data_IF_374751701608
#
_entry.id   IF_374751701608
#
_cell.length_a   1.000
_cell.length_b   1.000
_cell.length_c   1.000
_cell.angle_alpha   90.00
_cell.angle_beta   90.00
_cell.angle_gamma   90.00
#
_symmetry.space_group_name_H-M   'P 1'
#
loop_
_entity.id
_entity.type
_entity.pdbx_description
1 polymer ?
#
# COMPACT_ATOMS: atom_id res chain seq x y z
N UNK A 1 -2.56 -13.75 -18.81
CA UNK A 1 -3.34 -12.55 -19.16
C UNK A 1 -4.06 -11.34 -18.51
N UNK A 2 -3.59 -9.54 -18.45
CA UNK A 2 -4.65 -9.00 -18.03
C UNK A 2 -6.07 -8.81 -18.68
N UNK A 3 -6.76 -8.20 -18.03
CA UNK A 3 -7.82 -7.75 -18.27
C UNK A 3 -8.14 -6.69 -19.44
N UNK A 4 -8.95 -6.69 -20.85
CA UNK A 4 -8.64 -5.99 -21.98
C UNK A 4 -8.71 -4.64 -21.11
N UNK A 5 -9.17 -4.41 -20.48
CA UNK A 5 -9.71 -2.55 -20.00
C UNK A 5 -8.51 -2.94 -18.76
N UNK A 6 -7.15 -2.46 -18.43
CA UNK A 6 -6.16 -3.08 -17.77
C UNK A 6 -5.96 -1.13 -17.88
N UNK A 7 -5.52 -0.19 -17.09
CA UNK A 7 -4.33 0.75 -16.24
C UNK A 7 -3.19 0.17 -14.92
N UNK A 8 -2.22 0.26 -15.60
CA UNK A 8 -1.33 0.07 -14.47
C UNK A 8 -0.55 1.31 -14.14
N UNK A 9 -0.44 1.92 -12.95
CA UNK A 9 0.10 2.83 -12.39
C UNK A 9 0.99 2.84 -10.97
N UNK A 10 2.10 3.21 -11.44
CA UNK A 10 2.43 3.22 -10.23
C UNK A 10 2.54 4.28 -9.10
N UNK A 11 1.53 5.02 -9.53
CA UNK A 11 1.35 6.13 -8.33
C UNK A 11 -0.29 6.00 -7.66
N UNK A 12 -0.34 6.20 -6.42
CA UNK A 12 -1.23 5.62 -5.43
C UNK A 12 -2.54 6.80 -5.76
N UNK A 13 -1.74 8.14 -5.71
CA UNK A 13 -2.88 9.02 -6.09
C UNK A 13 -3.37 8.79 -7.08
N UNK A 14 -2.93 8.67 -8.26
CA UNK A 14 -3.68 8.33 -9.47
C UNK A 14 -4.74 7.03 -9.58
N UNK A 15 -4.27 6.03 -8.85
CA UNK A 15 -5.30 4.72 -8.55
C UNK A 15 -6.47 5.52 -7.93
N UNK A 16 -6.01 6.37 -6.66
CA UNK A 16 -7.36 6.57 -5.62
C UNK A 16 -8.33 7.37 -6.77
N UNK A 17 -7.73 8.26 -7.35
CA UNK A 17 -9.10 9.57 -8.32
C UNK A 17 -9.20 8.32 -9.32
N UNK A 18 -8.91 7.54 -10.04
CA UNK A 18 -9.63 7.12 -10.80
C UNK A 18 -10.64 5.90 -10.24
N UNK A 19 -10.14 5.13 -8.99
CA UNK A 19 -11.11 4.33 -8.84
C UNK A 19 -12.23 5.40 -7.70
N UNK A 20 -12.14 6.50 -7.52
CA UNK A 20 -13.56 7.69 -6.59
C UNK A 20 -14.10 8.32 -8.40
N UNK A 21 -13.36 8.29 -9.46
CA UNK A 21 -14.09 8.88 -10.38
C UNK A 21 -14.66 8.06 -11.72
N UNK A 22 -14.62 7.07 -11.14
CA UNK A 22 -15.52 5.62 -12.42
C UNK A 22 -15.56 4.29 -11.46
N UNK A 23 -15.91 3.22 -12.58
CA UNK A 23 -16.51 1.77 -11.56
C UNK A 23 -15.10 0.94 -11.50
N UNK A 24 -13.98 1.39 -11.90
CA UNK A 24 -12.96 0.49 -11.86
C UNK A 24 -12.47 -0.18 -10.29
N UNK A 25 -11.78 -1.04 -10.27
CA UNK A 25 -11.67 -2.37 -9.17
C UNK A 25 -10.41 -1.95 -9.37
N UNK A 26 -9.50 -2.54 -7.99
CA UNK A 26 -7.70 -2.83 -7.93
C UNK A 26 -7.84 -3.32 -6.57
N UNK A 27 -6.57 -4.13 -6.60
CA UNK A 27 -6.23 -4.67 -5.62
C UNK A 27 -5.03 -3.80 -4.71
N UNK A 28 -5.36 -3.70 -3.63
CA UNK A 28 -4.48 -2.80 -3.01
C UNK A 28 -4.02 -3.63 -1.32
N UNK A 29 -2.89 -3.47 -0.92
CA UNK A 29 -2.52 -4.09 0.45
C UNK A 29 -3.72 -3.74 1.41
N UNK A 30 -4.16 -4.63 2.09
CA UNK A 30 -5.67 -4.81 3.62
C UNK A 30 -5.04 -3.76 3.99
N UNK A 31 -3.99 -3.23 4.71
CA UNK A 31 -3.61 -1.93 5.65
C UNK A 31 -3.99 -0.58 4.66
N UNK A 32 -3.76 -0.31 3.13
CA UNK A 32 -4.15 0.85 2.18
C UNK A 32 -5.48 0.85 2.37
N UNK A 33 -6.10 -0.22 2.05
CA UNK A 33 -7.86 -0.43 1.72
C UNK A 33 -8.42 -0.42 2.99
N UNK A 34 -7.82 -0.67 3.79
CA UNK A 34 -8.43 -0.26 5.34
C UNK A 34 -8.39 1.17 5.98
N UNK A 35 -7.40 1.73 5.61
CA UNK A 35 -6.92 3.89 5.84
C UNK A 35 -7.92 4.36 4.79
N UNK A 36 -8.13 3.61 3.46
CA UNK A 36 -8.95 4.49 2.56
C UNK A 36 -10.16 4.39 2.97
N UNK A 37 -11.07 3.39 3.11
CA UNK A 37 -12.35 2.87 3.72
C UNK A 37 -12.56 3.74 4.93
N UNK A 38 -11.58 3.84 5.90
CA UNK A 38 -11.49 4.89 7.19
C UNK A 38 -11.66 6.44 6.70
N UNK A 39 -11.54 6.92 6.04
CA UNK A 39 -11.36 7.64 5.32
C UNK A 39 -12.86 8.16 4.36
N UNK A 40 -13.67 7.28 3.91
CA UNK A 40 -14.68 7.28 3.13
C UNK A 40 -14.12 7.41 1.75
N UNK A 41 -12.96 7.16 1.36
CA UNK A 41 -12.52 7.68 0.31
C UNK A 41 -12.68 6.44 -0.54
N UNK A 42 -12.46 5.33 -0.37
CA UNK A 42 -12.75 3.86 -0.96
C UNK A 42 -14.09 2.85 -0.27
N UNK A 43 -14.03 1.92 -0.70
CA UNK A 43 -15.31 0.59 -0.27
C UNK A 43 -14.19 -0.54 -0.41
N UNK A 44 -14.05 -1.60 0.41
CA UNK A 44 -13.71 -2.85 0.54
C UNK A 44 -14.64 -3.37 -0.03
N UNK A 45 -14.27 -3.78 -1.29
CA UNK A 45 -15.06 -5.18 -1.90
C UNK A 45 -15.64 -6.77 -1.20
N UNK A 46 -16.64 -7.57 -0.83
CA UNK A 46 -16.58 -8.49 -0.02
C UNK A 46 -15.93 -9.47 -1.50
N UNK A 47 -14.71 -9.46 -1.44
CA UNK A 47 -13.88 -10.76 -1.79
C UNK A 47 -14.03 -12.21 -1.32
N UNK A 48 -14.33 -12.92 -2.28
CA UNK A 48 -13.22 -14.60 -1.09
C UNK A 48 -12.32 -14.58 -1.05
N UNK A 49 -12.08 -15.60 0.47
CA UNK A 49 -10.64 -15.31 0.31
C UNK A 49 -9.63 -15.45 -0.75
N UNK A 50 -8.71 -14.57 -0.78
CA UNK A 50 -7.75 -14.36 -2.06
C UNK A 50 -6.21 -14.42 -0.97
N UNK A 51 -5.20 -15.95 -1.09
CA UNK A 51 -4.50 -15.94 -0.27
C UNK A 51 -3.25 -14.32 -0.59
N UNK A 52 -2.83 -14.05 0.67
CA UNK A 52 -2.08 -12.80 0.75
C UNK A 52 -0.77 -12.99 0.44
N UNK A 53 -0.28 -12.31 -1.01
CA UNK A 53 1.36 -13.42 -1.25
C UNK A 53 2.08 -11.56 -1.02
N UNK A 54 2.97 -11.64 0.71
CA UNK A 54 3.91 -10.72 0.47
C UNK A 54 4.14 -9.99 1.56
N UNK A 55 5.40 -9.53 2.04
CA UNK A 55 5.71 -8.70 3.48
C UNK A 55 5.94 -7.90 2.58
N UNK A 56 5.99 -6.34 3.85
CA UNK A 56 6.91 -5.60 3.62
C UNK A 56 7.83 -5.70 3.90
N UNK A 57 9.62 -5.48 3.03
CA UNK A 57 10.24 -5.02 3.57
C UNK A 57 11.10 -3.98 3.94
N UNK A 58 11.80 -3.30 4.89
CA UNK A 58 12.79 -2.37 5.41
C UNK A 58 14.13 -2.63 4.97
N UNK A 59 14.89 -2.01 4.06
CA UNK A 59 16.27 -2.01 3.44
C UNK A 59 17.19 -0.89 3.94
N UNK A 60 18.01 -1.85 4.21
CA UNK A 60 18.67 -0.19 4.64
C UNK A 60 20.39 -0.98 3.92
N UNK A 61 21.42 0.53 3.97
CA UNK A 61 22.62 0.02 3.92
C UNK A 61 23.17 -0.82 5.34
N UNK A 62 24.20 -1.72 5.17
CA UNK A 62 24.76 -1.90 6.15
C UNK A 62 26.15 -1.19 6.27
N UNK A 63 26.91 -0.67 5.05
CA UNK A 63 28.23 -0.37 5.57
C UNK A 63 28.39 1.09 6.34
N UNK A 64 27.15 1.65 6.47
CA UNK A 64 27.11 3.06 7.10
C UNK A 64 27.28 2.92 8.63
N UNK A 65 27.57 3.98 9.57
CA UNK A 65 26.67 3.75 10.55
C UNK A 65 25.82 4.94 10.56
N UNK A 66 24.60 4.57 11.22
CA UNK A 66 23.39 5.69 11.61
C UNK A 66 23.73 6.56 12.22
N UNK A 67 23.46 7.82 11.56
CA UNK A 67 23.08 8.86 12.13
C UNK A 67 22.34 9.09 13.44
N UNK A 68 22.38 9.81 14.15
CA UNK A 68 21.61 9.77 15.94
C UNK A 68 20.47 9.66 15.18
N UNK A 69 19.87 11.07 14.44
CA UNK A 69 18.59 10.96 13.93
C UNK A 69 17.69 9.80 13.35
N UNK A 70 18.78 8.90 12.36
CA UNK A 70 18.32 8.11 12.54
C UNK A 70 18.17 6.58 12.77
N UNK A 71 18.95 6.54 14.46
CA UNK A 71 18.72 5.76 15.58
C UNK A 71 17.73 6.19 15.81
N UNK A 72 17.05 6.99 16.03
CA UNK A 72 15.94 7.56 16.76
C UNK A 72 14.40 7.00 16.26
N UNK A 73 14.78 7.15 14.79
CA UNK A 73 13.74 6.90 13.74
C UNK A 73 13.69 5.59 13.81
N UNK A 74 14.63 4.61 13.42
CA UNK A 74 14.46 3.21 13.90
C UNK A 74 13.75 2.32 14.93
N UNK A 75 14.39 3.39 16.09
CA UNK A 75 13.74 2.59 17.52
C UNK A 75 12.00 2.89 17.75
N UNK A 76 11.54 4.33 16.87
CA UNK A 76 10.10 4.21 16.75
C UNK A 76 9.41 3.14 15.52
N UNK A 77 10.41 2.68 14.91
CA UNK A 77 9.86 2.07 14.14
C UNK A 77 9.53 0.58 14.15
N UNK A 78 10.57 -0.10 15.34
CA UNK A 78 10.19 -1.06 15.68
C UNK A 78 9.48 -1.49 16.72
N UNK A 79 8.60 -0.38 16.95
CA UNK A 79 7.75 -0.28 18.31
C UNK A 79 6.55 -0.80 17.86
N UNK A 80 6.18 -0.94 16.40
CA UNK A 80 5.09 -0.93 16.14
C UNK A 80 4.55 -2.32 15.92
#
# INVERSE_FOLDING_TARGET
MLPENTIESASINVSTNLLQSSDMVSILSLRLAQRYAAQGQLAILNLPKIEQKGSVGVFWRNNETPTTALNRFLYYLSQV
#
